data_IF_685099952046
#
_entry.id   IF_685099952046
#
_cell.length_a   1.000
_cell.length_b   1.000
_cell.length_c   1.000
_cell.angle_alpha   90.00
_cell.angle_beta   90.00
_cell.angle_gamma   90.00
#
_symmetry.space_group_name_H-M   'P 1'
#
loop_
_entity.id
_entity.type
_entity.pdbx_description
1 polymer ?
#
# COMPACT_ATOMS: atom_id res chain seq x y z
N UNK A 1 -16.51 1.68 -4.44
CA UNK A 1 -16.76 3.23 -4.14
C UNK A 1 -16.23 3.46 -2.82
N UNK A 2 -15.49 4.40 -2.46
CA UNK A 2 -14.84 4.57 -1.58
C UNK A 2 -14.61 5.91 -0.89
N UNK A 3 -16.26 6.49 -1.14
CA UNK A 3 -16.56 8.02 -0.77
C UNK A 3 -17.51 8.37 0.90
N UNK A 4 -17.74 6.92 1.79
CA UNK A 4 -18.98 7.33 2.69
C UNK A 4 -18.25 6.93 3.83
N UNK A 5 -17.15 6.94 3.99
CA UNK A 5 -16.58 6.39 5.63
C UNK A 5 -16.50 5.44 5.98
N UNK A 6 -16.33 3.90 5.25
CA UNK A 6 -15.53 2.86 5.45
C UNK A 6 -14.50 2.37 5.95
N UNK A 7 -13.81 2.55 6.96
CA UNK A 7 -12.61 1.84 6.66
C UNK A 7 -12.10 0.47 6.20
N UNK A 8 -10.88 0.29 5.21
CA UNK A 8 -10.22 -0.63 5.06
C UNK A 8 -10.82 -1.26 3.54
N UNK A 9 -11.06 -0.38 2.74
CA UNK A 9 -11.44 -0.44 0.92
C UNK A 9 -10.11 -1.30 0.87
N UNK A 10 -10.21 -1.80 -0.61
CA UNK A 10 -9.18 -2.18 -1.73
C UNK A 10 -9.22 -1.70 -2.79
N UNK A 11 -7.93 -1.35 -3.35
CA UNK A 11 -8.01 -1.15 -4.79
C UNK A 11 -6.74 -2.01 -5.50
N UNK A 12 -6.77 -1.93 -6.78
CA UNK A 12 -5.58 -3.05 -7.42
C UNK A 12 -5.43 -1.76 -8.33
N UNK A 13 -3.59 -1.42 -8.77
CA UNK A 13 -2.85 -0.63 -9.76
C UNK A 13 -1.55 -2.12 -10.04
N UNK A 14 -1.42 -1.17 -11.40
CA UNK A 14 -0.22 -1.53 -12.29
C UNK A 14 1.16 -0.66 -11.79
N UNK A 15 2.20 -1.30 -10.83
CA UNK A 15 3.02 -1.02 -10.37
C UNK A 15 4.25 -1.64 -9.92
N UNK A 16 5.40 -1.45 -9.95
CA UNK A 16 6.39 -1.83 -9.67
C UNK A 16 7.07 -1.89 -8.13
N UNK A 17 6.44 -0.42 -7.85
CA UNK A 17 7.08 -0.01 -6.15
C UNK A 17 6.23 0.41 -5.53
N UNK A 18 5.92 0.65 -4.26
CA UNK A 18 4.85 1.35 -3.89
C UNK A 18 4.80 2.87 -4.67
N UNK A 19 5.74 3.97 -4.33
CA UNK A 19 5.89 5.00 -4.82
C UNK A 19 5.63 4.92 -6.70
N UNK A 20 5.79 4.16 -7.04
CA UNK A 20 5.10 3.98 -8.23
C UNK A 20 3.47 4.00 -8.43
N UNK A 21 3.18 3.06 -7.52
CA UNK A 21 1.81 2.95 -7.32
C UNK A 21 1.02 4.44 -7.40
N UNK A 22 1.38 4.81 -5.89
CA UNK A 22 1.21 6.09 -5.73
C UNK A 22 1.15 7.29 -7.07
N UNK A 23 2.08 7.37 -7.64
CA UNK A 23 2.09 8.02 -8.80
C UNK A 23 1.65 7.77 -9.84
N UNK A 24 1.05 6.77 -10.19
CA UNK A 24 0.18 5.77 -11.17
C UNK A 24 -1.16 6.53 -11.04
N UNK A 25 -1.64 6.33 -9.60
CA UNK A 25 -2.91 6.57 -9.16
C UNK A 25 -3.26 8.45 -9.48
N UNK A 26 -1.82 9.55 -8.82
CA UNK A 26 -1.96 10.49 -9.57
C UNK A 26 -2.46 10.88 -10.85
N UNK A 27 -1.60 10.23 -11.82
CA UNK A 27 -1.87 9.77 -13.00
C UNK A 27 -3.13 9.57 -13.65
N UNK A 28 -3.94 9.09 -13.19
CA UNK A 28 -5.17 8.32 -13.19
C UNK A 28 -6.19 9.01 -12.61
N UNK A 29 -6.28 9.79 -11.66
CA UNK A 29 -7.10 10.99 -10.97
C UNK A 29 -6.70 12.12 -12.25
N UNK A 30 -5.42 12.48 -12.37
CA UNK A 30 -5.49 13.73 -13.22
C UNK A 30 -5.67 13.50 -14.89
N UNK A 31 -6.71 12.40 -15.21
CA UNK A 31 -7.07 12.16 -16.68
C UNK A 31 -8.94 12.74 -16.12
N UNK A 32 -9.18 13.05 -15.32
CA UNK A 32 -10.43 13.27 -14.67
C UNK A 32 -10.40 14.96 -14.26
N UNK A 33 -9.33 15.50 -13.42
CA UNK A 33 -9.31 16.63 -12.73
C UNK A 33 -8.28 17.35 -13.31
N UNK A 34 -8.12 18.80 -12.87
CA UNK A 34 -7.19 19.64 -13.66
C UNK A 34 -5.73 19.83 -12.52
N UNK A 35 -6.46 19.27 -11.27
CA UNK A 35 -5.21 19.86 -10.05
C UNK A 35 -5.34 18.39 -8.86
N UNK A 36 -4.64 17.46 -8.62
CA UNK A 36 -4.33 16.40 -8.46
C UNK A 36 -3.94 16.81 -6.82
N UNK A 37 -5.32 16.35 -5.79
CA UNK A 37 -4.54 16.58 -4.35
C UNK A 37 -4.06 15.63 -3.99
N UNK A 38 -2.77 15.66 -3.96
CA UNK A 38 -1.57 14.88 -3.54
C UNK A 38 -1.64 14.53 -2.02
N UNK A 39 -2.24 15.15 -1.24
CA UNK A 39 -2.44 15.30 0.32
C UNK A 39 -3.20 14.20 0.44
N UNK A 40 -4.86 14.88 -0.05
CA UNK A 40 -5.25 13.75 0.62
C UNK A 40 -5.38 12.43 0.18
N UNK A 41 -4.76 12.56 -1.46
CA UNK A 41 -4.15 10.73 -1.63
C UNK A 41 -3.54 10.15 -0.59
N UNK A 42 -2.40 10.95 -0.12
CA UNK A 42 -1.53 10.51 1.14
C UNK A 42 -2.79 10.34 2.28
N UNK A 43 -3.30 11.14 2.48
CA UNK A 43 -4.09 10.92 3.80
C UNK A 43 -4.90 9.67 3.72
N UNK A 44 -5.63 9.58 2.17
CA UNK A 44 -6.65 8.55 2.12
C UNK A 44 -5.66 6.88 2.12
N UNK A 45 -4.63 6.74 1.57
CA UNK A 45 -4.01 5.38 1.21
C UNK A 45 -2.91 5.00 2.75
N UNK A 46 -3.71 4.16 3.51
CA UNK A 46 -2.53 3.76 4.73
C UNK A 46 -1.04 2.48 4.11
N UNK A 47 -1.60 2.16 3.35
CA UNK A 47 -0.53 0.78 3.03
C UNK A 47 -0.65 0.70 1.32
N UNK A 48 0.56 0.49 0.85
CA UNK A 48 0.61 -0.38 -0.38
C UNK A 48 1.66 -1.45 -0.57
N UNK A 49 0.95 -2.76 -0.92
CA UNK A 49 1.47 -3.72 -0.87
C UNK A 49 1.64 -4.45 -2.48
N UNK A 50 3.10 -4.25 -2.80
CA UNK A 50 3.25 -4.36 -4.37
C UNK A 50 4.13 -6.49 -4.91
N UNK A 51 3.10 -6.95 -5.38
CA UNK A 51 2.90 -7.89 -5.69
C UNK A 51 3.80 -8.51 -7.16
N UNK A 52 5.32 -9.35 -6.49
CA UNK A 52 5.63 -9.52 -7.66
C UNK A 52 6.11 -10.91 -8.04
N UNK A 53 6.70 -11.71 -9.25
CA UNK A 53 6.35 -12.56 -10.15
C UNK A 53 4.89 -13.52 -10.58
N UNK A 54 4.54 -14.42 -11.20
CA UNK A 54 3.70 -14.53 -11.71
C UNK A 54 2.78 -16.18 -11.02
N UNK A 55 2.07 -16.72 -11.07
CA UNK A 55 1.07 -17.87 -10.93
C UNK A 55 1.50 -18.06 -9.66
N UNK A 56 2.10 -19.63 -9.32
CA UNK A 56 2.06 -19.94 -8.30
C UNK A 56 3.51 -19.11 -7.36
N UNK A 57 4.33 -18.43 -8.02
CA UNK A 57 5.42 -17.76 -7.79
C UNK A 57 5.25 -16.09 -7.69
N UNK A 58 3.89 -16.05 -7.54
CA UNK A 58 3.50 -14.40 -6.51
C UNK A 58 3.99 -14.29 -5.70
N UNK A 59 4.20 -13.19 -5.11
CA UNK A 59 4.70 -12.70 -4.05
C UNK A 59 4.54 -11.63 -2.89
N UNK A 60 4.55 -10.95 -1.89
CA UNK A 60 4.63 -9.96 -1.60
C UNK A 60 6.13 -9.48 -2.02
N UNK A 61 6.52 -8.32 -2.47
CA UNK A 61 7.96 -7.82 -2.69
C UNK A 61 8.30 -6.75 -1.73
N UNK A 62 6.99 -5.88 -1.80
CA UNK A 62 7.11 -4.80 -0.69
C UNK A 62 5.95 -4.40 -0.03
N UNK A 63 6.17 -4.15 1.18
CA UNK A 63 4.87 -3.47 2.10
C UNK A 63 5.40 -2.14 2.52
N UNK A 64 4.61 -1.36 1.75
CA UNK A 64 5.02 0.00 2.22
C UNK A 64 3.86 0.64 3.25
N UNK A 65 3.85 1.96 4.05
CA UNK A 65 3.04 2.87 4.76
C UNK A 65 3.61 4.21 4.40
N UNK A 66 1.89 4.65 4.15
CA UNK A 66 2.35 5.95 3.42
C UNK A 66 2.39 6.92 4.79
N UNK A 67 3.31 7.92 4.79
CA UNK A 67 3.63 8.71 6.17
C UNK A 67 3.22 10.42 5.59
N UNK A 68 2.38 10.43 4.60
CA UNK A 68 2.27 11.92 3.76
C UNK A 68 3.07 12.21 2.87
N UNK A 69 3.34 13.30 2.45
CA UNK A 69 4.35 13.88 1.60
C UNK A 69 5.30 14.82 2.62
N UNK A 70 6.38 14.84 1.71
CA UNK A 70 8.30 15.49 2.31
C UNK A 70 7.76 17.08 2.43
N UNK A 71 8.60 18.08 2.12
CA UNK A 71 8.19 19.33 2.02
C UNK A 71 8.74 19.76 0.50
N UNK A 72 9.12 18.54 -0.38
CA UNK A 72 9.18 18.54 -1.67
C UNK A 72 7.70 18.68 -2.32
N UNK A 73 7.14 17.99 -1.32
CA UNK A 73 5.71 17.68 -1.77
C UNK A 73 6.05 16.40 -2.90
N UNK A 74 6.97 15.58 -2.53
CA UNK A 74 6.75 14.04 -2.69
C UNK A 74 6.24 13.20 -1.79
N UNK A 75 5.73 11.80 -2.23
CA UNK A 75 5.30 11.20 -1.15
C UNK A 75 6.41 10.30 -0.33
N UNK A 76 6.02 10.94 0.48
CA UNK A 76 6.62 9.76 1.93
C UNK A 76 6.02 8.20 2.28
N UNK A 77 7.28 7.47 2.51
CA UNK A 77 6.80 6.07 2.91
C UNK A 77 7.57 5.30 3.54
N UNK A 78 7.28 4.30 4.56
CA UNK A 78 8.56 3.67 5.74
C UNK A 78 8.32 2.14 4.98
N UNK A 79 9.25 1.26 5.21
CA UNK A 79 8.88 -0.47 5.11
C UNK A 79 7.98 -0.73 6.13
N UNK A 80 6.62 -1.01 5.91
CA UNK A 80 5.62 -1.83 7.31
C UNK A 80 6.46 -2.92 7.31
N UNK A 81 6.88 -3.10 8.49
CA UNK A 81 7.53 -4.64 9.07
C UNK A 81 6.57 -4.98 9.88
N UNK A 82 5.99 -6.08 9.17
CA UNK A 82 4.87 -7.05 10.06
C UNK A 82 5.87 -7.89 11.17
N UNK A 83 6.06 -7.54 12.19
CA UNK A 83 6.65 -7.86 13.29
C UNK A 83 6.49 -9.73 12.98
N UNK A 84 6.91 -10.62 12.88
CA UNK A 84 6.40 -12.16 12.58
C UNK A 84 5.49 -12.87 13.93
N UNK A 85 5.04 -12.13 14.68
CA UNK A 85 5.23 -12.75 16.07
C UNK A 85 3.50 -13.16 16.19
N UNK A 86 3.62 -14.39 15.54
CA UNK A 86 3.27 -15.67 15.73
C UNK A 86 3.98 -16.73 16.52
N UNK A 87 4.21 -16.74 17.64
CA UNK A 87 4.75 -17.66 18.25
C UNK A 87 4.57 -18.85 17.86
N UNK A 88 4.59 -20.38 18.12
CA UNK A 88 4.00 -21.42 17.44
C UNK A 88 3.69 -21.91 18.81
N UNK A 89 2.52 -21.91 19.06
CA UNK A 89 1.80 -22.88 20.19
C UNK A 89 3.05 -23.75 20.31
N UNK A 90 3.56 -24.43 21.47
CA UNK A 90 3.79 -25.26 22.07
C UNK A 90 3.41 -26.92 21.71
N UNK A 91 3.77 -27.75 20.71
CA UNK A 91 3.40 -28.85 20.69
C UNK A 91 2.85 -29.50 21.83
N UNK A 92 2.66 -30.19 22.35
CA UNK A 92 2.01 -30.95 23.07
C UNK A 92 2.75 -31.96 22.81
N UNK A 93 2.99 -32.70 24.15
CA UNK A 93 3.32 -34.42 23.83
C UNK A 93 2.25 -35.03 23.31
N UNK A 94 2.48 -36.04 22.78
CA UNK A 94 1.41 -36.86 22.35
C UNK A 94 2.04 -38.20 23.47
N UNK A 95 1.05 -38.37 24.28
CA UNK A 95 0.86 -39.90 25.00
C UNK A 95 -0.37 -40.32 24.77
#
# INVERSE_FOLDING_TARGET
>A
MWGTGHPGGIGTIHAGTSIGALRRLEQLIQEAVVTVPKALIAETIDIVAVLSGRGSVRRLSELARVEGLDPDGDYRVASAHLSPDRQPLPKGEQS
#
